data_IF_950960285591
#
_entry.id   IF_950960285591
#
_cell.length_a   1.000
_cell.length_b   1.000
_cell.length_c   1.000
_cell.angle_alpha   90.00
_cell.angle_beta   90.00
_cell.angle_gamma   90.00
#
_symmetry.space_group_name_H-M   'P 1'
#
loop_
_entity.id
_entity.type
_entity.pdbx_description
1 polymer ?
#
# COMPACT_ATOMS: atom_id res chain seq x y z
N UNK A 1 -35.46 -27.48 5.32
CA UNK A 1 -35.20 -26.84 5.80
C UNK A 1 -34.30 -25.82 5.37
N UNK A 2 -34.88 -24.77 5.66
CA UNK A 2 -34.42 -23.28 4.93
C UNK A 2 -33.07 -22.73 5.68
N UNK A 3 -31.75 -23.12 6.06
CA UNK A 3 -31.51 -22.53 7.29
C UNK A 3 -31.11 -20.68 7.18
N UNK A 4 -31.44 -19.79 7.45
CA UNK A 4 -30.95 -18.68 7.42
C UNK A 4 -29.58 -18.27 7.36
N UNK A 5 -29.23 -18.44 6.32
CA UNK A 5 -27.56 -18.11 6.36
C UNK A 5 -27.03 -16.93 7.28
N UNK A 6 -26.14 -17.34 8.12
CA UNK A 6 -25.42 -17.15 9.04
C UNK A 6 -25.00 -15.04 8.54
N UNK A 7 -24.93 -14.89 7.45
CA UNK A 7 -24.93 -14.00 6.54
C UNK A 7 -26.06 -12.78 6.68
N UNK A 8 -26.65 -13.28 6.87
CA UNK A 8 -27.99 -12.71 7.26
C UNK A 8 -27.77 -11.74 8.96
N UNK A 9 -27.27 -12.63 9.63
CA UNK A 9 -26.83 -11.99 11.63
C UNK A 9 -25.65 -10.94 11.27
N UNK A 10 -24.56 -11.01 9.95
CA UNK A 10 -23.55 -10.30 10.37
C UNK A 10 -23.78 -9.00 9.63
N UNK A 11 -24.83 -9.10 8.62
CA UNK A 11 -25.63 -7.90 8.04
C UNK A 11 -26.45 -6.83 9.04
N UNK A 12 -26.94 -8.02 9.58
CA UNK A 12 -27.84 -7.47 10.93
C UNK A 12 -27.26 -6.79 12.30
N UNK A 13 -25.67 -7.21 12.68
CA UNK A 13 -24.78 -6.77 13.73
C UNK A 13 -24.12 -5.59 13.21
N UNK A 14 -23.97 -5.61 11.67
CA UNK A 14 -23.13 -4.22 11.11
C UNK A 14 -24.25 -3.25 11.01
N UNK A 15 -25.95 -3.53 10.74
CA UNK A 15 -26.66 -2.50 10.25
C UNK A 15 -26.92 -2.05 11.51
N UNK A 16 -27.51 -2.99 13.13
CA UNK A 16 -27.53 -2.63 14.08
C UNK A 16 -26.74 -1.55 14.79
N UNK A 17 -24.68 -2.05 14.31
CA UNK A 17 -23.90 -1.10 15.09
C UNK A 17 -24.38 0.14 14.65
N UNK A 18 -24.24 0.49 13.23
CA UNK A 18 -24.96 1.75 12.36
C UNK A 18 -26.05 2.37 13.03
N UNK A 19 -26.99 1.66 13.20
CA UNK A 19 -28.37 1.97 13.56
C UNK A 19 -27.99 2.82 15.31
N UNK A 20 -27.15 1.98 16.31
CA UNK A 20 -26.91 2.39 16.78
C UNK A 20 -26.13 3.82 17.36
N UNK A 21 -25.15 3.86 16.34
CA UNK A 21 -24.39 5.77 15.80
C UNK A 21 -25.42 6.73 15.73
N UNK A 22 -26.81 6.33 15.02
CA UNK A 22 -27.30 7.54 14.34
C UNK A 22 -28.59 7.14 15.21
N UNK A 23 -28.41 7.54 16.19
CA UNK A 23 -29.86 7.73 17.03
C UNK A 23 -30.96 8.71 16.05
N UNK A 24 -32.04 7.97 15.81
CA UNK A 24 -33.02 8.76 14.85
C UNK A 24 -33.55 9.30 15.94
N UNK A 25 -33.19 10.67 15.52
CA UNK A 25 -34.33 12.25 16.07
C UNK A 25 -34.44 12.98 14.85
N UNK A 26 -35.81 12.92 14.79
CA UNK A 26 -36.56 13.13 13.87
C UNK A 26 -36.38 14.71 13.25
N UNK A 27 -36.82 14.68 11.35
CA UNK A 27 -36.25 15.78 10.92
C UNK A 27 -35.99 15.35 9.23
N UNK A 28 -36.65 15.05 8.75
CA UNK A 28 -35.60 14.78 7.20
C UNK A 28 -35.69 15.72 6.44
N UNK A 29 -33.69 16.09 6.49
CA UNK A 29 -33.72 17.32 5.66
C UNK A 29 -32.90 16.67 4.02
N UNK A 30 -33.05 17.41 3.47
CA UNK A 30 -32.64 16.75 1.70
C UNK A 30 -31.07 17.10 1.93
N UNK A 31 -30.23 17.28 2.56
CA UNK A 31 -29.05 17.16 3.28
C UNK A 31 -28.80 16.07 3.40
N UNK A 32 -29.52 15.17 4.52
CA UNK A 32 -29.25 13.69 4.50
C UNK A 32 -29.55 12.56 3.80
N UNK A 33 -30.38 13.14 2.35
CA UNK A 33 -30.72 12.02 1.38
C UNK A 33 -29.42 12.62 0.71
N UNK A 34 -28.62 13.69 0.58
CA UNK A 34 -27.17 13.83 0.02
C UNK A 34 -26.37 13.40 0.48
N UNK A 35 -26.52 13.01 2.05
CA UNK A 35 -25.35 12.40 2.88
C UNK A 35 -24.93 11.26 2.36
N UNK A 36 -26.59 10.24 2.18
CA UNK A 36 -26.62 9.17 1.53
C UNK A 36 -26.01 8.67 0.26
N UNK A 37 -26.14 9.47 -0.53
CA UNK A 37 -25.39 9.36 -1.95
C UNK A 37 -23.70 8.85 -2.12
N UNK A 38 -23.17 9.92 -0.63
CA UNK A 38 -22.25 9.86 -0.43
C UNK A 38 -20.82 8.22 0.35
N UNK A 39 -22.63 7.49 1.11
CA UNK A 39 -22.10 6.40 2.02
C UNK A 39 -22.20 4.78 0.73
N UNK A 40 -23.15 5.50 -0.51
CA UNK A 40 -22.89 4.61 -1.80
C UNK A 40 -21.52 4.74 -2.49
N UNK A 41 -20.95 5.66 -2.48
CA UNK A 41 -19.96 5.09 -2.91
C UNK A 41 -18.31 4.94 -2.61
N UNK A 42 -18.89 5.06 -0.99
CA UNK A 42 -17.78 4.11 0.17
C UNK A 42 -18.64 2.92 0.19
N UNK A 43 -19.53 2.16 -0.50
CA UNK A 43 -19.90 0.92 -0.31
C UNK A 43 -19.03 -0.03 -2.13
N UNK A 44 -18.81 1.23 -2.99
CA UNK A 44 -18.36 0.89 -4.44
C UNK A 44 -17.64 0.34 -3.91
N UNK A 45 -16.21 1.34 -3.41
CA UNK A 45 -14.93 0.94 -3.30
C UNK A 45 -14.42 -0.19 -2.17
N UNK A 46 -14.79 -0.77 -1.62
CA UNK A 46 -15.09 -1.97 -0.74
C UNK A 46 -15.10 -3.12 -1.58
N UNK A 47 -15.69 -3.15 -3.12
CA UNK A 47 -16.21 -4.02 -3.63
C UNK A 47 -14.78 -4.36 -4.53
N UNK A 48 -13.83 -3.48 -4.69
CA UNK A 48 -12.91 -3.37 -5.50
C UNK A 48 -11.57 -3.20 -4.53
N UNK A 49 -11.75 -3.77 -3.13
CA UNK A 49 -10.66 -3.70 -2.08
C UNK A 49 -9.69 -2.61 -1.91
N UNK A 50 -10.61 -1.24 -2.20
CA UNK A 50 -10.26 -0.08 -1.86
C UNK A 50 -10.25 0.66 -0.61
N UNK A 51 -9.92 1.07 0.00
CA UNK A 51 -10.37 1.67 1.60
C UNK A 51 -11.19 2.88 1.21
N UNK A 52 -12.59 2.56 2.02
CA UNK A 52 -13.56 4.11 1.75
C UNK A 52 -12.79 5.16 2.15
N UNK A 53 -13.15 5.85 1.19
CA UNK A 53 -12.62 7.60 1.03
C UNK A 53 -10.92 8.27 0.74
N UNK A 54 -10.54 6.53 0.42
CA UNK A 54 -9.09 6.61 -0.84
C UNK A 54 -9.46 6.53 -2.31
N UNK A 55 -8.76 6.56 -2.97
CA UNK A 55 -9.02 5.81 -4.03
C UNK A 55 -7.18 5.17 -4.42
N UNK A 56 -6.36 4.90 -4.03
CA UNK A 56 -5.27 4.09 -4.59
C UNK A 56 -4.93 3.29 -2.82
N UNK A 57 -5.39 2.98 -2.19
CA UNK A 57 -5.30 2.27 -0.61
C UNK A 57 -5.93 1.12 -1.17
N UNK A 58 -5.98 0.36 -1.86
CA UNK A 58 -5.97 -1.20 -1.98
C UNK A 58 -5.17 -2.02 -3.31
N UNK A 59 -6.21 -2.79 -3.96
CA UNK A 59 -5.30 -3.43 -4.62
C UNK A 59 -5.59 -2.22 -6.08
N UNK A 60 -4.83 -1.66 -6.42
CA UNK A 60 -4.82 -1.64 -7.82
C UNK A 60 -5.21 0.19 -6.86
N UNK A 61 -5.67 0.84 -7.85
CA UNK A 61 -6.73 2.30 -7.54
C UNK A 61 -7.58 2.22 -8.58
N UNK A 62 -8.99 2.99 -8.10
CA UNK A 62 -10.32 3.79 -8.74
C UNK A 62 -10.07 5.10 -9.30
N UNK A 63 -8.66 5.68 -9.66
CA UNK A 63 -8.67 7.33 -9.83
C UNK A 63 -9.24 6.79 -11.50
N UNK A 64 -9.71 8.13 -11.63
CA UNK A 64 -9.88 8.23 -12.96
C UNK A 64 -8.76 8.95 -13.66
N UNK A 65 -7.98 9.85 -12.80
CA UNK A 65 -7.34 10.72 -13.12
C UNK A 65 -6.09 10.58 -12.08
N UNK A 66 -4.60 10.90 -12.84
CA UNK A 66 -3.28 10.38 -12.37
C UNK A 66 -3.21 11.62 -10.92
N UNK A 67 -3.78 12.31 -10.87
CA UNK A 67 -3.34 13.21 -9.46
C UNK A 67 -5.26 13.50 -8.77
N UNK A 68 -6.18 12.59 -8.84
CA UNK A 68 -7.10 12.35 -8.11
C UNK A 68 -6.69 11.59 -6.51
N UNK A 69 -7.38 12.86 -5.98
CA UNK A 69 -7.18 11.69 -4.29
C UNK A 69 -8.62 11.80 -3.83
N UNK A 70 -8.25 11.06 -2.87
CA UNK A 70 -9.61 10.54 -2.40
C UNK A 70 -10.26 11.63 -0.94
N UNK A 71 -11.43 11.22 -0.41
CA UNK A 71 -11.31 12.51 1.23
C UNK A 71 -9.94 12.11 2.09
N UNK A 72 -9.11 10.97 2.00
CA UNK A 72 -8.33 10.98 3.09
C UNK A 72 -7.06 11.52 2.12
N UNK A 73 -6.61 12.85 2.08
CA UNK A 73 -6.00 12.89 0.97
C UNK A 73 -4.08 12.86 1.03
N UNK A 74 -3.86 12.68 2.46
CA UNK A 74 -2.42 12.29 2.84
C UNK A 74 -2.39 11.13 2.60
N UNK A 75 -3.42 10.11 3.48
CA UNK A 75 -3.42 8.68 3.15
C UNK A 75 -2.96 8.39 1.74
N UNK A 76 -4.05 8.59 1.24
CA UNK A 76 -4.03 8.52 -0.50
C UNK A 76 -2.68 9.14 -1.34
N UNK A 77 -2.11 9.71 -1.03
CA UNK A 77 -0.88 10.05 -1.36
C UNK A 77 0.23 9.36 -1.53
N UNK A 78 0.28 8.62 0.04
CA UNK A 78 0.88 7.44 -0.17
C UNK A 78 0.90 6.36 -0.62
N UNK A 79 -0.51 5.67 -0.65
CA UNK A 79 -1.21 4.62 -1.68
C UNK A 79 -1.04 5.16 -2.79
N UNK A 80 -0.64 6.32 -3.79
CA UNK A 80 -0.61 6.57 -4.80
C UNK A 80 0.92 6.37 -5.47
N UNK A 81 1.55 7.35 -4.03
CA UNK A 81 3.28 7.16 -4.79
C UNK A 81 3.77 5.71 -4.24
N UNK A 82 3.04 4.96 -3.82
CA UNK A 82 3.71 3.12 -3.64
C UNK A 82 3.10 2.98 -5.33
N UNK A 83 1.80 3.16 -5.25
CA UNK A 83 1.17 2.21 -6.70
C UNK A 83 1.97 2.66 -7.86
N UNK A 84 2.70 3.98 -7.91
CA UNK A 84 3.55 4.77 -8.88
C UNK A 84 5.07 3.97 -8.96
N UNK A 85 5.45 2.86 -7.87
CA UNK A 85 6.50 2.30 -7.82
C UNK A 85 6.69 1.56 -8.93
N UNK A 86 8.13 2.31 -10.05
CA UNK A 86 8.05 1.47 -11.33
C UNK A 86 8.76 0.31 -11.29
N UNK A 87 9.38 -0.76 -10.00
CA UNK A 87 9.58 -1.70 -9.70
C UNK A 87 9.24 -2.37 -9.13
N UNK A 88 8.14 -3.50 -9.65
CA UNK A 88 7.33 -4.07 -9.18
C UNK A 88 7.43 -5.59 -9.58
N UNK A 89 7.04 -6.47 -9.02
CA UNK A 89 6.44 -7.81 -9.96
C UNK A 89 5.05 -8.53 -9.15
N UNK A 90 4.42 -8.74 -10.06
CA UNK A 90 3.02 -8.90 -10.22
C UNK A 90 2.55 -10.25 -8.93
N UNK A 91 1.15 -10.25 -8.06
CA UNK A 91 1.47 -11.37 -7.62
C UNK A 91 1.27 -12.86 -8.66
N UNK A 92 1.82 -13.67 -8.14
CA UNK A 92 2.31 -14.56 -8.83
C UNK A 92 2.84 -15.09 -10.03
N UNK A 93 3.80 -13.85 -10.36
CA UNK A 93 3.98 -13.88 -11.59
C UNK A 93 5.68 -13.86 -11.24
N UNK A 94 6.78 -14.03 -12.35
CA UNK A 94 8.44 -14.16 -12.30
C UNK A 94 8.86 -13.37 -12.84
N UNK A 95 9.47 -12.38 -12.85
CA UNK A 95 10.30 -11.17 -12.98
C UNK A 95 11.53 -11.25 -12.62
N UNK A 96 12.52 -10.70 -13.06
CA UNK A 96 14.06 -10.38 -12.13
C UNK A 96 14.71 -11.57 -12.06
N UNK A 97 14.06 -12.81 -12.75
CA UNK A 97 14.80 -14.26 -11.70
C UNK A 97 14.03 -14.32 -11.16
N UNK A 98 13.03 -13.82 -10.44
CA UNK A 98 12.31 -14.02 -8.69
C UNK A 98 11.03 -14.21 -9.29
N UNK A 99 10.87 -15.48 -8.77
CA UNK A 99 8.80 -15.72 -8.83
C UNK A 99 8.09 -15.78 -7.50
N UNK A 100 7.18 -14.47 -7.89
CA UNK A 100 6.89 -13.70 -6.52
C UNK A 100 5.85 -14.91 -6.27
N UNK A 101 5.65 -15.72 -5.45
CA UNK A 101 4.75 -16.38 -4.94
C UNK A 101 3.86 -16.17 -3.97
N UNK A 102 3.96 -14.83 -3.55
CA UNK A 102 2.95 -13.98 -2.80
C UNK A 102 1.41 -13.22 -3.18
N UNK A 103 -0.08 -13.66 -2.81
CA UNK A 103 -0.44 -12.70 -3.23
C UNK A 103 -0.57 -11.30 -3.61
N UNK A 104 0.24 -11.03 -2.44
CA UNK A 104 0.65 -9.19 -2.81
C UNK A 104 1.64 -9.51 -3.49
N UNK A 105 1.58 -8.15 -4.79
CA UNK A 105 2.55 -7.02 -5.34
C UNK A 105 3.71 -7.02 -4.63
N UNK A 106 5.29 -7.19 -5.23
CA UNK A 106 6.25 -7.17 -4.34
C UNK A 106 6.57 -5.68 -5.22
N UNK A 107 6.73 -4.99 -4.95
CA UNK A 107 7.61 -3.58 -4.76
C UNK A 107 9.04 -3.66 -4.43
N UNK A 108 9.98 -2.69 -5.04
CA UNK A 108 11.48 -2.24 -4.66
C UNK A 108 11.52 -2.08 -3.35
N UNK A 109 12.38 -2.88 -2.60
CA UNK A 109 12.39 -2.17 -1.04
C UNK A 109 12.42 -0.89 -1.12
N UNK A 110 12.90 -0.27 -1.92
CA UNK A 110 13.18 1.84 -1.72
C UNK A 110 11.84 1.71 -1.39
N UNK A 111 10.76 1.71 -2.42
CA UNK A 111 9.46 2.04 -2.58
C UNK A 111 8.64 1.76 -1.17
N UNK A 112 8.92 0.16 -0.63
CA UNK A 112 8.23 -0.25 0.42
C UNK A 112 8.60 0.45 2.05
N UNK A 113 10.07 0.83 2.08
CA UNK A 113 10.50 2.16 2.82
C UNK A 113 9.84 3.27 2.99
N UNK A 114 9.78 3.96 1.75
CA UNK A 114 9.18 5.28 1.44
C UNK A 114 7.88 4.84 1.99
N UNK A 115 7.50 3.88 1.43
CA UNK A 115 6.01 4.29 1.85
C UNK A 115 5.28 3.78 3.16
N UNK A 116 6.19 2.96 3.94
CA UNK A 116 6.12 3.04 5.22
C UNK A 116 6.35 4.12 6.12
N UNK A 117 7.64 5.05 5.64
CA UNK A 117 8.10 6.55 6.36
C UNK A 117 6.64 6.86 6.35
N UNK A 118 6.09 6.90 5.18
CA UNK A 118 4.85 8.19 4.41
C UNK A 118 4.00 7.56 5.50
N UNK A 119 3.26 6.44 5.67
CA UNK A 119 2.35 6.32 6.25
C UNK A 119 2.43 6.63 8.18
N UNK A 120 4.23 6.67 8.42
CA UNK A 120 4.50 7.04 9.77
C UNK A 120 4.03 8.20 10.45
N UNK A 121 4.17 8.98 9.54
CA UNK A 121 3.75 10.56 9.23
C UNK A 121 2.87 10.81 9.34
N UNK A 122 1.79 10.32 9.22
CA UNK A 122 0.57 10.66 8.83
C UNK A 122 -0.19 9.60 10.66
N UNK A 123 -0.70 10.84 11.23
CA UNK A 123 -1.61 10.96 12.53
C UNK A 123 -3.11 10.33 12.27
N UNK A 124 -3.81 8.85 12.32
CA UNK A 124 -4.96 9.16 12.23
C UNK A 124 -5.23 7.17 12.45
N UNK A 125 -6.07 6.68 12.75
CA UNK A 125 -6.66 5.26 12.63
C UNK A 125 -6.40 4.60 11.28
N UNK A 126 -7.05 5.38 10.99
CA UNK A 126 -6.68 4.43 8.70
C UNK A 126 -5.23 4.62 8.42
N UNK A 127 -5.02 5.41 8.54
CA UNK A 127 -2.77 5.48 8.10
C UNK A 127 -2.31 4.34 9.35
N UNK A 128 -2.85 4.29 10.79
CA UNK A 128 -2.18 3.53 11.14
C UNK A 128 -2.41 2.01 10.83
N UNK A 129 -3.42 1.76 10.46
CA UNK A 129 -4.51 0.37 10.17
C UNK A 129 -3.47 0.05 9.00
N UNK A 130 -3.91 0.84 7.76
CA UNK A 130 -3.41 0.67 6.02
C UNK A 130 -1.88 0.11 6.74
N UNK A 131 -1.09 0.96 7.81
CA UNK A 131 0.42 0.60 7.32
C UNK A 131 0.43 -0.47 8.55
N UNK A 132 -0.09 -1.30 9.37
CA UNK A 132 0.20 -2.17 10.01
C UNK A 132 -0.26 -3.45 9.12
N UNK A 133 -1.49 -3.41 8.28
CA UNK A 133 -2.27 -4.63 7.84
C UNK A 133 -1.20 -4.82 6.84
N UNK A 134 -0.77 -3.78 6.33
CA UNK A 134 0.07 -4.02 4.90
C UNK A 134 1.31 -4.68 5.07
N UNK A 135 2.12 -3.95 6.01
CA UNK A 135 3.46 -4.58 6.40
C UNK A 135 3.33 -6.14 7.24
N UNK A 136 1.78 -6.61 7.82
CA UNK A 136 1.95 -7.65 8.40
C UNK A 136 1.32 -8.66 7.27
N UNK A 137 0.86 -8.72 5.60
CA UNK A 137 0.39 -9.40 5.16
C UNK A 137 1.19 -8.93 3.91
N UNK A 138 2.03 -7.92 3.35
CA UNK A 138 3.07 -8.10 2.30
C UNK A 138 4.34 -7.94 2.96
N UNK A 139 4.79 -9.38 2.96
CA UNK A 139 6.20 -8.82 3.88
C UNK A 139 7.18 -8.91 3.26
N UNK A 140 7.45 -9.10 1.60
CA UNK A 140 8.33 -9.22 0.94
C UNK A 140 8.57 -8.12 -0.12
N UNK A 141 9.58 -7.44 -0.28
CA UNK A 141 10.13 -6.82 -1.26
C UNK A 141 11.52 -7.31 -2.30
N UNK A 142 11.96 -6.85 -2.64
CA UNK A 142 13.19 -7.04 -3.85
C UNK A 142 13.86 -5.89 -4.01
N UNK A 143 15.27 -6.44 -3.98
CA UNK A 143 16.52 -5.33 -4.61
C UNK A 143 17.54 -6.22 -6.30
N UNK A 144 17.27 -4.87 -7.08
CA UNK A 144 18.20 -4.98 -8.53
C UNK A 144 19.32 -4.53 -8.19
N UNK A 145 20.06 -5.42 -8.35
CA UNK A 145 21.54 -4.86 -8.61
C UNK A 145 21.85 -4.86 -10.62
N UNK A 146 22.97 -4.32 -10.47
CA UNK A 146 23.01 -3.45 -11.89
C UNK A 146 24.99 -3.87 -12.11
N UNK A 147 25.50 -4.28 -11.24
CA UNK A 147 26.70 -4.79 -10.95
C UNK A 147 26.95 -6.34 -11.10
N UNK A 148 27.68 -7.01 -11.84
CA UNK A 148 28.22 -8.46 -11.58
C UNK A 148 29.10 -8.56 -10.76
N UNK A 149 29.92 -7.81 -10.66
CA UNK A 149 30.94 -8.27 -9.53
C UNK A 149 30.36 -8.02 -8.29
N UNK A 150 28.44 -7.06 -8.01
CA UNK A 150 28.42 -7.05 -6.39
C UNK A 150 27.29 -8.12 -6.41
N UNK A 151 27.08 -9.03 -7.83
CA UNK A 151 26.14 -10.17 -7.17
C UNK A 151 26.83 -11.00 -6.86
N UNK A 152 28.46 -11.64 -7.82
CA UNK A 152 29.45 -12.30 -7.34
C UNK A 152 29.74 -12.10 -5.73
N UNK A 153 29.89 -11.00 -5.49
CA UNK A 153 30.06 -11.39 -3.91
C UNK A 153 28.97 -11.67 -3.22
N UNK A 154 28.05 -10.85 -3.30
CA UNK A 154 26.71 -11.87 -2.68
C UNK A 154 26.24 -13.37 -2.86
N UNK A 155 27.38 -13.84 -3.96
CA UNK A 155 26.90 -15.26 -4.36
C UNK A 155 25.64 -15.29 -5.20
N UNK A 156 24.93 -14.52 -5.86
CA UNK A 156 23.85 -14.45 -6.57
C UNK A 156 24.15 -14.56 -7.84
N UNK A 157 23.29 -16.00 -8.79
CA UNK A 157 23.32 -16.23 -9.69
C UNK A 157 23.28 -14.94 -11.12
N UNK A 158 24.11 -14.46 -11.85
CA UNK A 158 24.04 -13.51 -13.25
C UNK A 158 22.43 -13.72 -13.83
N UNK A 159 21.96 -13.24 -13.50
CA UNK A 159 20.20 -13.13 -14.96
C UNK A 159 20.71 -11.82 -15.63
N UNK A 160 20.87 -11.97 -16.30
CA UNK A 160 20.85 -10.91 -17.85
C UNK A 160 19.45 -10.25 -18.24
N UNK A 161 19.20 -9.83 -17.78
CA UNK A 161 17.37 -9.09 -17.98
C UNK A 161 18.06 -7.29 -18.27
N UNK A 162 16.32 -6.68 -18.32
CA UNK A 162 16.51 -5.42 -18.63
C UNK A 162 15.48 -5.26 -17.67
N UNK A 163 15.63 -3.62 -16.82
CA UNK A 163 14.66 -3.34 -16.35
C UNK A 163 13.70 -2.33 -16.77
N UNK A 164 12.46 -1.93 -15.96
CA UNK A 164 11.58 -0.75 -16.80
C UNK A 164 12.37 0.12 -17.59
N UNK A 165 13.11 0.58 -17.20
CA UNK A 165 13.48 1.82 -17.73
C UNK A 165 14.97 1.06 -19.00
N UNK A 166 14.95 -0.02 -19.20
CA UNK A 166 16.01 -0.76 -19.55
C UNK A 166 17.09 -0.47 -19.68
N UNK A 167 17.54 -0.49 -18.67
CA UNK A 167 19.14 -0.59 -17.48
C UNK A 167 19.19 -2.16 -17.99
N UNK A 168 19.93 -2.54 -17.80
CA UNK A 168 20.29 -3.77 -17.99
C UNK A 168 21.23 -4.17 -16.48
N UNK A 169 19.92 -4.77 -15.59
CA UNK A 169 20.33 -5.69 -14.33
C UNK A 169 20.88 -6.80 -14.36
N UNK A 170 21.63 -7.49 -13.46
CA UNK A 170 22.68 -9.09 -13.60
C UNK A 170 22.08 -9.52 -12.36
N UNK A 171 21.62 -9.05 -11.27
CA UNK A 171 21.14 -9.79 -10.28
C UNK A 171 19.39 -9.14 -9.48
N UNK A 172 19.16 -10.01 -8.87
CA UNK A 172 18.01 -9.68 -7.70
C UNK A 172 18.17 -10.59 -6.94
N UNK A 173 17.50 -9.64 -5.62
CA UNK A 173 17.14 -10.91 -4.39
C UNK A 173 15.39 -9.97 -3.71
N UNK A 174 14.83 -11.32 -3.26
CA UNK A 174 14.19 -11.01 -2.25
C UNK A 174 14.10 -11.00 -0.73
N UNK A 175 14.41 -9.63 0.11
CA UNK A 175 14.31 -9.28 1.00
C UNK A 175 12.96 -9.49 1.81
N UNK A 176 12.93 -9.84 3.49
CA UNK A 176 11.93 -9.25 4.05
C UNK A 176 11.87 -8.48 4.75
N UNK A 177 10.57 -7.81 4.96
CA UNK A 177 10.01 -6.60 5.62
C UNK A 177 10.45 -6.42 7.15
N UNK A 178 10.33 -7.64 7.50
CA UNK A 178 10.87 -7.66 9.14
C UNK A 178 12.21 -6.79 9.37
N UNK A 179 13.39 -6.91 8.20
CA UNK A 179 14.64 -6.08 9.01
C UNK A 179 14.38 -4.69 9.54
N UNK A 180 13.34 -3.95 8.19
CA UNK A 180 13.32 -2.73 8.05
C UNK A 180 12.74 -1.53 9.19
N UNK A 181 11.44 -2.71 9.88
CA UNK A 181 11.10 -1.86 10.85
C UNK A 181 12.04 -2.08 12.41
N UNK A 182 13.01 -2.71 12.44
CA UNK A 182 14.04 -2.49 13.29
C UNK A 182 15.36 -1.91 12.42
N UNK A 183 15.50 -1.36 11.60
CA UNK A 183 16.52 -0.47 10.94
C UNK A 183 16.41 1.00 11.04
N UNK A 184 15.30 1.37 11.35
CA UNK A 184 14.67 2.43 11.49
C UNK A 184 14.58 2.99 13.03
N UNK A 185 15.24 1.81 13.81
CA UNK A 185 15.17 2.02 15.47
C UNK A 185 16.64 1.74 15.97
N UNK A 186 17.38 1.70 14.90
CA UNK A 186 19.06 1.68 14.97
C UNK A 186 19.74 2.58 14.39
N UNK A 187 18.88 3.93 13.89
CA UNK A 187 20.21 4.93 13.65
C UNK A 187 20.18 5.89 14.62
N UNK A 188 20.60 5.48 15.96
CA UNK A 188 21.22 6.30 16.50
C UNK A 188 22.67 5.66 17.12
N UNK A 189 23.21 4.88 16.54
CA UNK A 189 25.08 4.59 16.93
C UNK A 189 26.07 5.98 16.75
N UNK A 190 26.67 6.74 17.17
CA UNK A 190 27.14 7.59 17.65
C UNK A 190 28.77 7.35 16.71
N UNK A 191 28.97 8.55 15.88
CA UNK A 191 30.43 9.04 15.45
C UNK A 191 30.33 9.97 16.83
N UNK A 192 31.53 10.06 17.67
CA UNK A 192 32.09 10.77 18.54
C UNK A 192 32.46 12.50 17.40
N UNK A 193 31.74 13.32 18.22
CA UNK A 193 32.41 14.80 18.17
C UNK A 193 32.17 15.48 19.28
N UNK A 194 32.77 16.12 20.44
CA UNK A 194 32.40 16.56 21.43
C UNK A 194 31.53 18.07 21.53
N UNK A 195 31.35 18.34 22.64
CA UNK A 195 30.40 19.38 23.08
C UNK A 195 30.31 20.71 22.69
N UNK A 196 29.21 21.24 22.13
CA UNK A 196 28.97 23.01 23.57
C UNK A 196 28.07 23.04 22.79
N UNK A 197 26.80 23.29 23.45
CA UNK A 197 25.99 24.87 23.84
C UNK A 197 24.73 24.98 22.61
N UNK A 198 24.01 24.47 22.80
CA UNK A 198 22.38 25.22 22.33
C UNK A 198 22.45 26.32 21.10
N UNK A 199 21.88 25.99 20.56
CA UNK A 199 20.49 27.16 20.11
C UNK A 199 18.98 26.76 19.43
N UNK A 200 18.25 27.01 20.00
CA UNK A 200 16.75 26.51 19.20
C UNK A 200 16.79 27.52 17.59
N UNK A 201 16.43 27.33 16.70
CA UNK A 201 15.62 27.61 15.52
C UNK A 201 15.60 26.36 14.47
N UNK A 202 13.95 26.38 13.54
CA UNK A 202 13.97 26.25 12.17
C UNK A 202 13.94 24.76 11.89
N UNK A 203 12.57 24.63 11.93
CA UNK A 203 11.60 23.42 11.35
C UNK A 203 12.18 23.31 9.79
N UNK A 204 13.22 22.31 9.24
CA UNK A 204 13.47 22.48 7.66
C UNK A 204 12.55 21.25 7.26
N UNK A 205 11.64 21.69 6.44
CA UNK A 205 10.94 20.81 5.56
C UNK A 205 11.96 19.97 4.48
N UNK A 206 11.91 18.51 4.91
CA UNK A 206 12.59 17.69 4.40
C UNK A 206 11.52 16.83 3.33
N UNK A 207 11.84 17.68 1.75
CA UNK A 207 10.56 17.33 0.85
C UNK A 207 12.03 16.85 -0.06
N UNK A 208 11.38 15.19 -0.35
CA UNK A 208 12.34 14.47 -1.08
C UNK A 208 12.13 14.71 -2.22
N UNK A 209 13.22 14.97 -3.42
CA UNK A 209 12.90 15.34 -4.80
C UNK A 209 12.27 14.56 -5.40
N UNK A 210 10.84 15.03 -5.72
CA UNK A 210 10.21 14.14 -6.78
C UNK A 210 10.83 14.61 -8.23
N UNK A 211 10.82 13.84 -9.15
CA UNK A 211 11.29 13.80 -10.64
C UNK A 211 9.75 13.82 -11.07
N UNK A 212 8.65 14.79 -11.87
CA UNK A 212 7.83 14.91 -12.12
C UNK A 212 8.08 14.90 -13.77
N UNK A 213 7.92 13.98 -14.54
CA UNK A 213 7.68 13.85 -16.21
C UNK A 213 7.77 12.30 -16.48
N UNK A 214 6.97 11.53 -16.45
CA UNK A 214 6.62 10.98 -17.34
C UNK A 214 5.26 11.04 -18.22
N UNK A 215 4.78 11.62 -19.03
CA UNK A 215 3.98 11.00 -19.94
C UNK A 215 3.57 10.04 -20.55
N UNK A 216 3.26 9.06 -19.72
CA UNK A 216 3.08 7.71 -20.23
C UNK A 216 1.46 7.30 -19.70
N UNK A 217 0.60 7.09 -21.42
CA UNK A 217 -0.71 6.80 -21.03
C UNK A 217 -1.01 5.91 -20.26
N UNK A 218 -2.25 6.30 -19.61
CA UNK A 218 -2.94 5.56 -18.41
C UNK A 218 -3.75 4.17 -18.37
N UNK A 219 -3.22 2.98 -18.73
CA UNK A 219 -3.92 1.85 -19.23
C UNK A 219 -4.23 1.84 -17.73
N UNK A 220 -5.68 1.50 -17.67
CA UNK A 220 -6.53 0.91 -16.69
C UNK A 220 -6.50 -0.84 -17.53
N UNK A 221 -5.51 -1.66 -16.62
CA UNK A 221 -5.58 -3.05 -17.00
C UNK A 221 -6.41 -3.57 -15.56
N UNK A 222 -7.54 -3.65 -16.53
CA UNK A 222 -8.62 -4.25 -16.01
C UNK A 222 -8.21 -6.02 -15.41
N UNK A 223 -8.79 -5.75 -14.13
CA UNK A 223 -8.25 -7.20 -13.15
C UNK A 223 -9.51 -8.17 -13.42
N UNK A 224 -9.08 -9.22 -14.25
CA UNK A 224 -10.00 -10.27 -13.60
C UNK A 224 -11.40 -10.72 -12.60
N UNK A 225 -11.67 -11.20 -12.43
CA UNK A 225 -12.91 -11.44 -11.81
C UNK A 225 -12.84 -12.35 -10.76
N UNK A 226 -11.76 -12.97 -11.33
CA UNK A 226 -11.54 -14.49 -10.71
C UNK A 226 -10.70 -14.76 -9.79
N UNK A 227 -10.22 -14.08 -8.79
CA UNK A 227 -9.49 -14.32 -7.27
C UNK A 227 -10.65 -13.75 -6.46
N UNK A 228 -11.76 -13.95 -6.55
CA UNK A 228 -12.47 -13.36 -4.90
C UNK A 228 -12.58 -14.56 -4.23
N UNK A 229 -12.38 -15.72 -4.99
CA UNK A 229 -12.82 -17.03 -4.26
C UNK A 229 -11.57 -17.56 -3.95
N UNK A 230 -10.21 -17.17 -3.57
CA UNK A 230 -8.87 -17.66 -2.62
C UNK A 230 -8.94 -16.91 -1.52
N UNK A 231 -9.83 -16.11 -1.00
CA UNK A 231 -9.70 -15.69 -0.04
C UNK A 231 -10.08 -15.99 1.40
N UNK A 232 -10.98 -17.14 0.81
CA UNK A 232 -12.34 -17.40 1.70
C UNK A 232 -12.21 -19.45 2.35
N UNK A 233 -10.86 -19.73 1.57
CA UNK A 233 -11.07 -21.31 2.14
C UNK A 233 -9.13 -21.20 2.78
N UNK A 234 -9.04 -21.35 3.50
CA UNK A 234 -8.42 -22.01 4.70
C UNK A 234 -9.55 -22.98 5.72
N UNK A 235 -9.06 -23.70 5.71
CA UNK A 235 -9.31 -24.69 6.71
C UNK A 235 -10.66 -25.26 7.09
N UNK A 236 -11.03 -26.43 7.06
CA UNK A 236 -12.07 -27.48 7.67
C UNK A 236 -11.52 -29.03 7.09
N UNK A 237 -10.54 -29.34 8.34
CA UNK A 237 -10.70 -30.88 8.24
C UNK A 237 -12.26 -30.93 8.32
#
# INVERSE_FOLDING_TARGET
>A
MRGTSAISLILFHMLSLFADNYGVTEGHSLNDYLRGFSTLKQITSLRHGILPGTLWCGHGNIAREKYQLGKYEELDKCCRAHDYCEEYIRPKSTRYGLNNKSNCRSSSCECEVQFYDCLKQIRGFYASAVRRIYFMHCKQCFRIFYDPQECTNKGLDIIEEKDRSGRRIFCSKFDRNSKWVHRHNFSSSESNLEDSTWDNDKTKQFIPSFHPEVDGEYSNEEFDDKYGDYLFNTDNN
#
